data_IF_199644060977
#
_entry.id   IF_199644060977
#
_cell.length_a   1.000
_cell.length_b   1.000
_cell.length_c   1.000
_cell.angle_alpha   90.00
_cell.angle_beta   90.00
_cell.angle_gamma   90.00
#
_symmetry.space_group_name_H-M   'P 1'
#
loop_
_entity.id
_entity.type
_entity.pdbx_description
1 polymer ?
#
# COMPACT_ATOMS: atom_id res chain seq x y z
N UNK A 1 -1.03 1.14 14.65
CA UNK A 1 -1.87 1.32 14.22
C UNK A 1 -2.01 0.52 12.38
N UNK A 2 -3.34 0.70 11.68
CA UNK A 2 -3.45 -0.01 10.58
C UNK A 2 -3.79 1.32 9.27
N UNK A 3 -3.38 0.63 8.46
CA UNK A 3 -3.45 1.57 7.29
C UNK A 3 -3.96 1.02 5.98
N UNK A 4 -5.03 1.15 5.59
CA UNK A 4 -5.59 0.62 4.21
C UNK A 4 -5.59 0.87 3.27
N UNK A 5 -5.32 0.63 1.85
CA UNK A 5 -4.83 0.77 0.84
C UNK A 5 -5.79 0.05 -0.11
N UNK A 6 -6.73 0.85 -0.66
CA UNK A 6 -7.45 0.16 -1.79
C UNK A 6 -6.91 0.88 -3.09
N UNK A 7 -6.76 -0.60 -4.17
CA UNK A 7 -5.87 -0.36 -4.75
C UNK A 7 -7.60 -0.67 -6.27
N UNK A 8 -6.92 0.17 -7.07
CA UNK A 8 -7.25 0.50 -8.44
C UNK A 8 -6.33 0.17 -10.08
N UNK A 9 -7.10 -0.41 -11.12
CA UNK A 9 -6.52 -0.47 -12.04
C UNK A 9 -6.77 0.05 -13.36
N UNK A 10 -6.33 1.05 -13.94
CA UNK A 10 -7.11 2.14 -14.69
C UNK A 10 -5.85 2.34 -15.90
N UNK A 11 -5.64 2.28 -17.40
CA UNK A 11 -5.06 2.94 -18.23
C UNK A 11 -3.84 2.34 -18.24
N UNK A 12 -2.95 1.03 -17.52
CA UNK A 12 -1.84 0.51 -17.49
C UNK A 12 -1.24 1.07 -16.16
N UNK A 13 -1.53 1.47 -15.28
CA UNK A 13 -1.20 2.14 -13.98
C UNK A 13 -2.09 0.96 -12.77
N UNK A 14 -1.98 0.74 -11.96
CA UNK A 14 -2.06 0.40 -10.72
C UNK A 14 -1.98 1.62 -9.51
N UNK A 15 -3.02 2.08 -9.33
CA UNK A 15 -2.92 3.37 -8.30
C UNK A 15 -3.48 2.71 -6.90
N UNK A 16 -3.00 3.45 -6.03
CA UNK A 16 -3.28 3.00 -4.44
C UNK A 16 -3.92 4.15 -3.64
N UNK A 17 -4.55 4.16 -2.96
CA UNK A 17 -4.87 4.97 -1.91
C UNK A 17 -5.17 4.44 -0.25
N UNK A 18 -4.56 5.54 0.92
CA UNK A 18 -5.33 5.48 1.95
C UNK A 18 -5.60 6.80 2.37
N UNK A 19 -7.00 6.41 3.43
CA UNK A 19 -6.99 7.62 4.31
C UNK A 19 -6.22 7.30 5.58
N UNK A 20 -5.73 8.36 5.85
CA UNK A 20 -4.79 8.82 6.88
C UNK A 20 -5.45 10.15 7.80
N UNK A 21 -5.60 10.17 8.94
CA UNK A 21 -6.01 11.19 9.47
C UNK A 21 -5.54 12.82 9.64
N UNK A 22 -4.48 13.05 8.75
CA UNK A 22 -3.95 14.36 8.64
C UNK A 22 -4.17 14.49 6.93
N UNK A 23 -3.89 13.96 6.35
CA UNK A 23 -3.46 13.56 4.96
C UNK A 23 -3.23 12.64 4.08
N UNK A 24 -4.46 11.82 3.16
CA UNK A 24 -4.70 10.92 2.49
C UNK A 24 -3.21 10.73 1.84
N UNK A 25 -2.64 9.53 1.49
CA UNK A 25 -1.44 8.40 0.96
C UNK A 25 -2.09 8.20 -0.43
N UNK A 26 -1.67 8.66 -1.58
CA UNK A 26 -1.70 8.50 -3.19
C UNK A 26 -0.21 8.04 -3.21
N UNK A 27 0.04 6.41 -4.31
CA UNK A 27 1.09 6.28 -5.17
C UNK A 27 0.49 5.09 -6.32
N UNK A 28 1.39 5.21 -6.96
CA UNK A 28 1.00 4.47 -8.16
C UNK A 28 2.06 3.67 -8.77
N UNK A 29 1.84 2.86 -9.47
CA UNK A 29 3.27 1.80 -10.27
C UNK A 29 2.71 0.96 -11.44
N UNK A 30 3.22 1.36 -12.40
CA UNK A 30 3.39 0.21 -13.61
C UNK A 30 2.88 -1.42 -12.94
N UNK A 31 3.22 -1.77 -12.35
CA UNK A 31 3.67 -3.51 -11.68
C UNK A 31 2.90 -3.15 -10.29
N UNK A 32 2.26 -4.35 -9.85
CA UNK A 32 2.06 -4.69 -8.20
C UNK A 32 3.33 -4.70 -7.86
N UNK A 33 4.59 -5.43 -7.97
CA UNK A 33 5.60 -5.22 -7.01
C UNK A 33 5.70 -3.68 -6.72
N UNK A 34 6.36 -2.59 -8.13
CA UNK A 34 6.34 -1.80 -7.80
C UNK A 34 5.42 -1.00 -6.93
N UNK A 35 3.93 -1.05 -7.41
CA UNK A 35 2.88 -0.32 -6.32
C UNK A 35 3.10 -1.01 -4.97
N UNK A 36 3.41 -2.02 -4.67
CA UNK A 36 3.47 -2.29 -3.24
C UNK A 36 4.88 -2.01 -3.12
N UNK A 37 6.01 -1.55 -3.39
CA UNK A 37 7.40 -1.11 -2.81
C UNK A 37 6.97 0.51 -2.50
N UNK A 38 6.20 0.98 -3.50
CA UNK A 38 5.54 2.69 -3.25
C UNK A 38 4.80 2.88 -2.10
N UNK A 39 3.84 1.96 -1.95
CA UNK A 39 3.35 1.68 -0.64
C UNK A 39 4.25 1.97 0.66
N UNK A 40 4.64 1.10 0.55
CA UNK A 40 5.62 0.51 2.04
C UNK A 40 6.83 2.23 1.85
N UNK A 41 7.30 2.58 0.77
CA UNK A 41 7.93 4.01 0.85
C UNK A 41 7.10 4.88 1.66
N UNK A 42 6.20 5.44 0.78
CA UNK A 42 4.66 6.44 1.32
C UNK A 42 4.89 6.10 2.44
N UNK A 43 4.35 5.04 3.27
CA UNK A 43 3.63 4.98 4.60
C UNK A 43 4.91 5.15 5.09
N UNK A 44 6.26 4.66 4.98
CA UNK A 44 7.40 5.16 6.31
C UNK A 44 7.78 6.81 6.00
N UNK A 45 7.61 6.99 4.83
CA UNK A 45 7.69 8.50 4.68
C UNK A 45 6.42 9.23 5.79
N UNK A 46 5.68 8.93 5.87
CA UNK A 46 4.06 9.92 6.13
C UNK A 46 4.07 9.45 7.46
N UNK A 47 4.37 8.18 7.96
CA UNK A 47 4.37 7.89 9.96
C UNK A 47 5.73 7.89 10.02
N UNK A 48 6.63 8.62 9.67
CA UNK A 48 7.91 8.69 10.30
C UNK A 48 8.19 9.03 11.81
N UNK A 49 7.07 9.81 12.02
CA UNK A 49 7.22 10.26 13.23
C UNK A 49 7.08 8.96 14.35
N UNK A 50 5.78 8.31 13.95
CA UNK A 50 5.21 7.05 14.90
C UNK A 50 6.00 6.39 14.83
N UNK A 51 6.57 5.64 13.76
CA UNK A 51 7.56 4.34 13.33
C UNK A 51 9.14 4.58 14.70
N UNK A 52 9.83 6.33 14.52
CA UNK A 52 10.65 6.61 15.68
C UNK A 52 10.38 6.58 16.42
N UNK A 53 9.06 6.76 17.14
CA UNK A 53 8.45 6.86 18.42
C UNK A 53 7.92 4.99 19.10
N UNK A 54 8.82 4.06 18.03
CA UNK A 54 8.40 2.62 18.38
C UNK A 54 7.13 2.16 18.05
N UNK A 55 6.43 2.74 17.41
CA UNK A 55 4.70 2.44 16.91
C UNK A 55 5.17 1.83 15.70
N UNK A 56 4.19 0.34 15.54
CA UNK A 56 4.28 -0.55 14.66
C UNK A 56 2.71 -0.37 13.42
N UNK A 57 3.22 -0.06 12.49
CA UNK A 57 2.00 0.36 11.45
C UNK A 57 1.99 -1.21 10.49
N UNK A 58 0.60 -1.53 10.64
CA UNK A 58 0.32 -2.51 9.97
C UNK A 58 -0.38 -1.82 8.52
N UNK A 59 0.23 -2.15 7.48
CA UNK A 59 -0.35 -1.78 5.78
C UNK A 59 -1.31 -3.36 5.45
N UNK A 60 -2.36 -2.74 4.92
CA UNK A 60 -3.46 -3.88 4.24
C UNK A 60 -3.71 -3.02 2.60
N UNK A 61 -3.41 -3.66 1.99
CA UNK A 61 -3.82 -3.57 0.67
C UNK A 61 -4.77 -4.71 -0.07
N UNK A 62 -5.56 -3.73 -0.56
CA UNK A 62 -6.62 -4.60 -1.07
C UNK A 62 -6.84 -4.15 -2.50
N UNK A 63 -6.91 -5.11 -3.50
CA UNK A 63 -7.65 -4.96 -5.08
C UNK A 63 -8.64 -6.06 -4.88
N UNK A 64 -9.76 -5.59 -5.83
CA UNK A 64 -10.97 -6.30 -5.57
C UNK A 64 -11.35 -5.25 -7.24
N UNK A 65 -11.35 -6.75 -8.27
CA UNK A 65 -12.22 -6.11 -9.62
C UNK A 65 -13.69 -6.20 -9.23
N UNK A 66 -14.15 -5.41 -9.69
CA UNK A 66 -15.40 -5.14 -9.96
C UNK A 66 -15.57 -6.13 -11.37
N UNK A 67 -14.92 -6.35 -12.43
CA UNK A 67 -15.33 -6.70 -13.75
C UNK A 67 -15.55 -8.13 -14.04
N UNK A 68 -16.68 -8.90 -13.91
CA UNK A 68 -17.12 -10.14 -14.75
C UNK A 68 -16.37 -10.61 -15.88
N UNK A 69 -15.14 -11.55 -15.63
CA UNK A 69 -14.61 -12.56 -16.43
C UNK A 69 -14.64 -12.28 -17.91
N UNK A 70 -13.65 -11.45 -17.92
CA UNK A 70 -12.85 -11.24 -19.16
C UNK A 70 -11.18 -11.64 -19.43
N UNK A 71 -10.62 -12.54 -19.53
CA UNK A 71 -9.44 -13.17 -19.89
C UNK A 71 -8.68 -11.68 -19.91
N UNK A 72 -7.84 -11.47 -18.97
CA UNK A 72 -7.05 -10.58 -18.92
C UNK A 72 -5.97 -10.79 -17.71
N UNK A 73 -4.85 -10.48 -18.14
CA UNK A 73 -3.46 -11.42 -17.28
C UNK A 73 -3.41 -10.50 -15.87
N UNK A 74 -4.83 -9.84 -15.38
CA UNK A 74 -4.24 -9.43 -14.02
C UNK A 74 -5.27 -10.35 -13.31
N UNK A 75 -4.83 -10.38 -11.80
CA UNK A 75 -5.43 -11.30 -10.43
C UNK A 75 -6.83 -10.84 -10.45
N UNK A 76 -7.97 -11.34 -10.32
CA UNK A 76 -9.07 -11.27 -10.36
C UNK A 76 -9.34 -10.60 -9.00
N UNK A 77 -8.63 -10.79 -7.52
CA UNK A 77 -8.31 -9.87 -6.69
C UNK A 77 -7.23 -10.33 -5.54
N UNK A 78 -6.53 -9.40 -4.86
CA UNK A 78 -5.49 -9.81 -4.00
C UNK A 78 -5.72 -8.85 -2.55
N UNK A 79 -5.35 -9.60 -1.74
CA UNK A 79 -4.74 -8.81 -0.54
C UNK A 79 -3.47 -8.95 -0.23
N UNK A 80 -2.68 -8.17 0.25
CA UNK A 80 -1.42 -7.71 0.66
C UNK A 80 -1.30 -7.25 2.00
N UNK A 81 -0.40 -8.23 3.04
CA UNK A 81 -0.79 -7.46 4.49
C UNK A 81 1.15 -7.46 5.01
N UNK A 82 1.51 -6.29 5.62
CA UNK A 82 2.67 -6.45 6.09
C UNK A 82 3.08 -5.28 7.29
N UNK A 83 3.70 -5.02 8.16
CA UNK A 83 4.15 -4.87 9.29
C UNK A 83 5.28 -3.78 8.77
N UNK A 84 5.16 -2.61 8.87
CA UNK A 84 6.49 -1.87 8.96
C UNK A 84 5.95 -1.45 10.53
N UNK A 85 8.20 -1.47 10.96
CA UNK A 85 8.43 -1.29 12.47
C UNK A 85 9.81 -0.42 12.03
N UNK A 86 10.06 0.54 12.98
CA UNK A 86 11.21 1.33 12.99
C UNK A 86 12.42 -0.02 12.05
N UNK A 87 13.47 0.61 11.90
CA UNK A 87 15.15 -0.22 11.50
C UNK A 87 15.29 0.33 12.77
N UNK A 88 15.59 -1.15 13.22
CA UNK A 88 16.52 -0.85 14.90
C UNK A 88 17.74 -0.30 14.39
N UNK A 89 17.81 0.81 14.71
CA UNK A 89 19.68 1.37 14.89
C UNK A 89 20.68 0.60 15.51
N UNK A 90 21.31 -0.75 14.36
CA UNK A 90 22.12 -1.39 14.63
C UNK A 90 23.48 -0.65 15.50
N UNK A 91 23.43 -1.80 15.98
CA UNK A 91 24.97 -1.78 17.18
C UNK A 91 25.93 -1.21 16.92
#
# INVERSE_FOLDING_TARGET
>A
MLVTFEVTYAEGWWSASAHAPENAIFTQGKSIGELIDNILEATSLHYTEELEAGERITVVTRYTSETHEQESPIPSNFEYKVDIIAATPGC
#
